data_IF_021370770735
#
_entry.id   IF_021370770735
#
_cell.length_a   1.000
_cell.length_b   1.000
_cell.length_c   1.000
_cell.angle_alpha   90.00
_cell.angle_beta   90.00
_cell.angle_gamma   90.00
#
_symmetry.space_group_name_H-M   'P 1'
#
loop_
_entity.id
_entity.type
_entity.pdbx_description
1 polymer ?
#
# COMPACT_ATOMS: atom_id res chain seq x y z
N UNK A 1 -16.24 -58.60 -29.59
CA UNK A 1 -16.53 -57.42 -30.16
C UNK A 1 -16.65 -56.85 -28.46
N UNK A 2 -16.42 -55.49 -28.75
CA UNK A 2 -16.85 -54.73 -27.55
C UNK A 2 -16.02 -54.34 -26.36
N UNK A 3 -14.74 -53.83 -26.53
CA UNK A 3 -13.64 -53.32 -25.30
C UNK A 3 -13.46 -51.73 -25.99
N UNK A 4 -13.68 -51.24 -26.06
CA UNK A 4 -12.95 -49.63 -26.24
C UNK A 4 -14.19 -48.18 -25.66
N UNK A 5 -14.26 -48.03 -24.63
CA UNK A 5 -15.52 -46.84 -24.26
C UNK A 5 -14.68 -46.51 -23.13
N UNK A 6 -13.92 -46.80 -22.60
CA UNK A 6 -12.83 -45.83 -21.35
C UNK A 6 -12.02 -44.87 -21.42
N UNK A 7 -11.60 -44.71 -22.57
CA UNK A 7 -10.17 -43.88 -22.57
C UNK A 7 -10.53 -42.49 -22.74
N UNK A 8 -11.54 -42.27 -23.36
CA UNK A 8 -12.23 -40.69 -23.56
C UNK A 8 -12.64 -39.80 -22.66
N UNK A 9 -13.12 -40.49 -21.40
CA UNK A 9 -13.60 -39.62 -20.26
C UNK A 9 -12.60 -38.78 -19.32
N UNK A 10 -11.38 -39.36 -19.08
CA UNK A 10 -10.67 -38.41 -19.00
C UNK A 10 -9.55 -37.44 -19.22
N UNK A 11 -9.99 -36.82 -20.81
CA UNK A 11 -9.20 -36.11 -21.17
C UNK A 11 -9.44 -34.98 -21.36
N UNK A 12 -11.13 -34.93 -20.39
CA UNK A 12 -11.98 -33.71 -20.62
C UNK A 12 -11.93 -32.76 -19.57
N UNK A 13 -11.23 -33.38 -17.83
CA UNK A 13 -10.99 -33.15 -16.64
C UNK A 13 -9.99 -32.04 -16.55
N UNK A 14 -9.39 -32.10 -17.71
CA UNK A 14 -8.21 -30.92 -17.73
C UNK A 14 -8.39 -29.57 -18.05
N UNK A 15 -9.81 -29.32 -17.40
CA UNK A 15 -10.02 -27.65 -17.81
C UNK A 15 -9.20 -27.05 -16.64
N UNK A 16 -8.70 -26.19 -17.31
CA UNK A 16 -7.93 -25.13 -17.29
C UNK A 16 -7.89 -24.73 -16.07
N UNK A 17 -7.03 -25.29 -15.05
CA UNK A 17 -6.42 -24.23 -13.69
C UNK A 17 -5.96 -22.51 -14.64
N UNK A 18 -7.23 -22.05 -14.96
CA UNK A 18 -6.91 -20.63 -15.14
C UNK A 18 -5.84 -20.18 -13.70
N UNK A 19 -4.67 -19.63 -14.34
CA UNK A 19 -4.25 -18.67 -13.41
C UNK A 19 -5.24 -17.96 -12.89
N UNK A 20 -5.66 -17.72 -11.27
CA UNK A 20 -6.16 -16.68 -10.76
C UNK A 20 -5.19 -15.61 -10.92
N UNK A 21 -5.45 -14.69 -11.52
CA UNK A 21 -4.70 -13.35 -11.91
C UNK A 21 -5.14 -12.50 -10.88
N UNK A 22 -4.20 -12.57 -9.87
CA UNK A 22 -4.26 -11.80 -8.74
C UNK A 22 -4.44 -10.24 -9.27
N UNK A 23 -5.56 -10.04 -8.90
CA UNK A 23 -6.09 -8.54 -9.45
C UNK A 23 -5.36 -7.55 -9.12
N UNK A 24 -4.35 -7.33 -9.83
CA UNK A 24 -3.02 -6.24 -10.13
C UNK A 24 -3.97 -4.94 -9.52
N UNK A 25 -4.13 -4.38 -8.24
CA UNK A 25 -4.32 -2.84 -7.73
C UNK A 25 -3.37 -2.04 -8.80
N UNK A 26 -3.53 -1.38 -9.13
CA UNK A 26 -2.60 -0.09 -9.27
C UNK A 26 -3.44 1.59 -8.92
N UNK A 27 -2.50 1.63 -7.88
CA UNK A 27 -3.18 2.87 -7.07
C UNK A 27 -2.60 4.17 -7.87
N UNK A 28 -0.76 3.31 -8.35
CA UNK A 28 -0.40 5.02 -9.24
C UNK A 28 -0.85 5.24 -10.38
N UNK A 29 -1.54 4.49 -11.43
CA UNK A 29 -1.77 4.69 -12.61
C UNK A 29 -3.38 5.81 -12.09
N UNK A 30 -4.14 5.57 -11.22
CA UNK A 30 -4.83 5.90 -10.71
C UNK A 30 -5.08 7.38 -10.41
N UNK A 31 -4.02 7.53 -9.44
CA UNK A 31 -3.49 9.06 -8.74
C UNK A 31 -2.80 9.76 -10.40
N UNK A 32 -2.01 9.41 -10.97
CA UNK A 32 -1.61 9.92 -12.32
C UNK A 32 -3.06 10.22 -13.44
N UNK A 33 -3.89 9.15 -13.41
CA UNK A 33 -5.17 9.81 -14.29
C UNK A 33 -5.86 11.00 -13.70
N UNK A 34 -5.86 10.55 -12.48
CA UNK A 34 -7.03 11.62 -11.61
C UNK A 34 -6.28 13.27 -11.53
N UNK A 35 -5.30 13.56 -11.17
CA UNK A 35 -3.97 14.54 -11.69
C UNK A 35 -4.43 14.95 -13.24
N UNK A 36 -4.02 14.74 -13.83
CA UNK A 36 -4.26 14.86 -15.39
C UNK A 36 -5.62 14.88 -16.02
N UNK A 37 -6.58 14.26 -15.38
CA UNK A 37 -7.80 15.20 -15.53
C UNK A 37 -8.04 16.25 -14.95
N UNK A 38 -7.36 16.67 -13.85
CA UNK A 38 -7.92 17.82 -13.05
C UNK A 38 -6.57 19.04 -13.55
N UNK A 39 -5.46 18.43 -14.27
CA UNK A 39 -4.44 19.72 -14.94
C UNK A 39 -5.24 19.81 -16.39
N UNK A 40 -5.98 18.85 -16.89
CA UNK A 40 -7.25 19.55 -17.96
C UNK A 40 -8.36 20.24 -18.07
N UNK A 41 -8.38 20.60 -16.70
CA UNK A 41 -9.65 20.97 -15.91
C UNK A 41 -11.30 20.13 -16.13
N UNK A 42 -10.47 18.29 -17.04
CA UNK A 42 -11.69 17.62 -17.18
C UNK A 42 -11.93 17.03 -15.55
N UNK A 43 -13.37 17.72 -15.52
CA UNK A 43 -14.22 17.30 -14.17
C UNK A 43 -14.82 15.72 -14.43
N UNK A 44 -14.91 15.71 -15.14
CA UNK A 44 -16.30 14.60 -15.91
C UNK A 44 -14.84 13.25 -15.80
N UNK A 45 -13.92 13.59 -16.54
CA UNK A 45 -12.90 12.32 -16.16
C UNK A 45 -12.66 12.11 -14.72
N UNK A 46 -12.05 12.88 -14.29
CA UNK A 46 -11.77 13.23 -12.74
C UNK A 46 -13.14 12.34 -11.90
N UNK A 47 -14.26 12.79 -11.94
CA UNK A 47 -15.47 11.90 -10.98
C UNK A 47 -15.43 10.89 -11.73
N UNK A 48 -15.27 10.23 -12.83
CA UNK A 48 -15.07 9.08 -13.53
C UNK A 48 -13.94 8.08 -12.86
N UNK A 49 -13.17 8.15 -12.11
CA UNK A 49 -12.01 7.96 -11.16
C UNK A 49 -12.89 7.27 -9.72
N UNK A 50 -13.79 7.63 -9.95
CA UNK A 50 -14.66 7.63 -8.24
C UNK A 50 -15.35 6.34 -8.41
N UNK A 51 -15.36 5.62 -7.67
CA UNK A 51 -16.71 4.31 -7.56
C UNK A 51 -17.83 4.79 -7.07
N UNK A 52 -18.82 4.44 -7.28
CA UNK A 52 -20.38 4.91 -7.54
C UNK A 52 -20.51 5.21 -5.88
N UNK A 53 -19.99 4.61 -4.67
CA UNK A 53 -20.04 4.91 -3.47
C UNK A 53 -18.84 5.75 -3.27
N UNK A 54 -17.83 6.09 -3.91
CA UNK A 54 -16.74 7.02 -3.54
C UNK A 54 -16.87 8.10 -2.61
N UNK A 55 -16.26 8.61 -2.03
CA UNK A 55 -16.19 9.19 -0.93
C UNK A 55 -15.01 10.35 -1.29
N UNK A 56 -15.25 11.60 -0.74
CA UNK A 56 -13.87 12.59 -0.83
C UNK A 56 -14.14 13.64 0.76
N UNK A 57 -13.19 13.59 1.20
CA UNK A 57 -13.20 14.66 2.86
C UNK A 57 -12.01 16.08 2.68
N UNK A 58 -12.88 16.88 2.75
CA UNK A 58 -12.16 18.29 2.38
C UNK A 58 -11.08 18.45 3.63
N UNK A 59 -9.76 19.53 4.22
CA UNK A 59 -9.29 19.70 5.46
C UNK A 59 -9.60 20.00 6.23
N UNK A 60 -11.34 20.74 6.02
CA UNK A 60 -12.37 21.19 6.90
C UNK A 60 -12.65 19.74 7.59
N UNK A 61 -12.62 18.51 7.45
CA UNK A 61 -13.33 17.50 7.67
C UNK A 61 -15.19 17.54 6.89
N UNK A 62 -15.48 18.08 5.84
CA UNK A 62 -16.46 18.06 5.49
C UNK A 62 -16.34 16.70 4.54
N UNK A 63 -17.89 15.61 4.34
CA UNK A 63 -17.37 14.58 3.54
C UNK A 63 -18.62 14.73 2.40
N UNK A 64 -17.83 14.55 1.50
CA UNK A 64 -18.63 14.32 0.19
C UNK A 64 -19.20 12.96 -0.37
N UNK A 65 -19.98 12.86 -1.05
CA UNK A 65 -20.44 11.73 -1.57
C UNK A 65 -21.47 11.81 -2.92
N UNK A 66 -21.29 10.83 -3.67
CA UNK A 66 -21.64 10.86 -5.25
C UNK A 66 -21.31 11.87 -6.02
N UNK A 67 -21.69 11.66 -7.51
CA UNK A 67 -21.36 12.55 -8.33
C UNK A 67 -21.13 13.98 -8.44
N UNK A 68 -22.48 14.40 -7.89
CA UNK A 68 -22.56 16.11 -7.48
C UNK A 68 -21.73 16.70 -6.29
N UNK A 69 -22.01 15.43 -5.41
CA UNK A 69 -21.18 16.11 -4.05
C UNK A 69 -19.52 16.03 -3.77
N UNK A 70 -18.91 14.93 -5.14
CA UNK A 70 -17.54 15.00 -5.23
C UNK A 70 -17.56 16.63 -6.27
N UNK A 71 -18.49 16.64 -7.29
CA UNK A 71 -18.18 18.02 -7.99
C UNK A 71 -18.15 19.45 -6.95
N UNK A 72 -18.74 19.17 -5.61
CA UNK A 72 -18.77 20.02 -4.97
C UNK A 72 -17.49 20.34 -4.40
N UNK A 73 -16.89 19.25 -3.93
CA UNK A 73 -15.90 19.21 -3.06
C UNK A 73 -14.75 19.19 -4.34
N UNK A 74 -14.60 19.21 -5.32
CA UNK A 74 -13.55 19.35 -6.69
C UNK A 74 -13.70 21.43 -6.67
N UNK A 75 -14.63 21.40 -6.64
CA UNK A 75 -15.27 23.30 -6.54
C UNK A 75 -14.58 24.01 -5.48
N UNK A 76 -15.07 23.15 -4.17
CA UNK A 76 -15.08 23.85 -2.87
C UNK A 76 -12.92 24.05 -2.41
N UNK A 77 -12.78 23.29 -2.85
CA UNK A 77 -11.05 23.04 -3.12
C UNK A 77 -10.07 23.65 -4.02
N UNK A 78 -11.19 24.18 -4.77
CA UNK A 78 -10.38 25.38 -5.82
C UNK A 78 -9.52 24.66 -7.01
N UNK A 79 -10.37 22.86 -7.03
CA UNK A 79 -9.39 22.45 -8.44
C UNK A 79 -10.08 22.88 -9.75
N UNK A 80 -11.15 23.24 -9.71
CA UNK A 80 -12.07 23.73 -11.02
C UNK A 80 -11.39 25.52 -11.41
N UNK A 81 -10.23 25.60 -11.13
CA UNK A 81 -10.23 27.18 -10.66
C UNK A 81 -9.31 27.12 -12.33
N UNK A 82 -9.24 28.02 -13.47
CA UNK A 82 -8.72 27.85 -14.81
C UNK A 82 -7.40 28.33 -14.52
N UNK A 83 -6.57 28.55 -13.54
CA UNK A 83 -5.04 28.47 -13.11
C UNK A 83 -4.84 27.82 -12.06
N UNK A 84 -5.25 27.02 -11.80
CA UNK A 84 -4.70 25.23 -10.81
C UNK A 84 -3.71 24.82 -11.87
N UNK A 85 -2.89 24.91 -10.51
CA UNK A 85 -1.40 24.01 -10.77
C UNK A 85 -1.04 23.30 -9.51
N UNK A 86 -1.01 22.13 -9.72
CA UNK A 86 -0.16 21.03 -9.07
C UNK A 86 0.97 20.70 -9.34
N UNK A 87 2.40 20.51 -8.12
CA UNK A 87 3.64 20.58 -8.42
C UNK A 87 4.03 19.78 -7.02
N UNK A 88 5.46 19.74 -7.22
CA UNK A 88 6.12 19.13 -6.04
C UNK A 88 5.66 17.19 -5.18
N UNK A 89 5.29 16.92 -6.16
CA UNK A 89 4.28 15.67 -6.25
C UNK A 89 5.37 14.65 -5.57
N UNK A 90 4.81 13.81 -4.45
CA UNK A 90 5.32 12.16 -4.12
C UNK A 90 4.04 11.52 -4.03
N UNK A 91 4.20 10.90 -4.67
CA UNK A 91 3.37 9.32 -4.46
C UNK A 91 3.84 8.16 -3.81
N UNK A 92 3.57 7.28 -2.93
CA UNK A 92 3.47 6.12 -1.85
C UNK A 92 2.39 5.16 -1.85
N UNK A 93 2.94 4.61 -2.42
CA UNK A 93 1.64 3.16 -2.59
C UNK A 93 2.36 2.46 -1.27
N UNK A 94 0.82 1.36 -1.04
CA UNK A 94 0.94 0.57 -0.18
C UNK A 94 -0.51 -0.31 0.14
N UNK A 95 0.19 -1.55 -0.80
CA UNK A 95 -1.26 -2.13 -1.35
C UNK A 95 -2.22 -1.58 -2.02
N UNK A 96 -3.35 -1.21 -2.25
CA UNK A 96 -4.35 -0.62 -2.50
C UNK A 96 -4.69 0.53 -1.55
N UNK A 97 -3.42 1.73 -1.24
CA UNK A 97 -3.67 2.51 -0.87
C UNK A 97 -2.60 3.92 -1.66
N UNK A 98 -2.81 4.96 -2.03
CA UNK A 98 -1.34 5.80 -1.96
C UNK A 98 -1.75 7.00 -1.32
N UNK A 99 -0.36 7.53 -0.89
CA UNK A 99 -0.42 9.02 0.01
C UNK A 99 0.35 9.46 -1.21
N UNK A 100 -0.21 10.71 -1.25
CA UNK A 100 -0.29 11.35 -2.64
C UNK A 100 0.10 13.11 -1.82
N UNK A 101 1.67 13.49 -2.05
CA UNK A 101 1.23 14.70 -1.33
C UNK A 101 1.74 15.52 -2.64
N UNK A 102 1.24 16.82 -2.62
CA UNK A 102 1.43 17.71 -3.44
C UNK A 102 1.34 19.19 -3.27
N UNK A 103 1.80 20.02 -4.08
CA UNK A 103 1.67 21.62 -3.82
C UNK A 103 0.58 21.85 -5.17
N UNK A 104 -0.81 22.85 -4.14
CA UNK A 104 -1.27 23.46 -5.60
C UNK A 104 -1.73 24.91 -5.26
N UNK A 105 -1.78 25.10 -6.38
CA UNK A 105 -2.17 27.43 -6.41
C UNK A 105 -3.37 27.46 -5.77
N UNK A 106 -4.26 26.76 -5.54
CA UNK A 106 -5.38 26.42 -4.96
C UNK A 106 -4.90 26.47 -3.51
N UNK A 107 -4.06 26.25 -2.57
CA UNK A 107 -4.41 26.14 -1.58
C UNK A 107 -2.55 26.55 -1.20
N UNK A 108 -2.87 27.36 0.15
CA UNK A 108 -1.59 27.49 1.39
C UNK A 108 -0.64 26.26 2.01
N UNK A 109 0.52 25.93 0.74
CA UNK A 109 1.30 24.84 1.55
C UNK A 109 1.10 23.57 0.67
N UNK A 110 1.58 22.71 1.31
CA UNK A 110 1.91 21.03 0.58
C UNK A 110 0.29 20.51 1.63
N UNK A 111 -0.42 19.67 0.94
CA UNK A 111 -1.50 18.88 1.06
C UNK A 111 -1.00 17.22 0.76
N UNK A 112 -1.64 16.76 1.88
CA UNK A 112 -1.36 14.92 1.79
C UNK A 112 -2.33 14.67 1.32
N UNK A 113 -2.73 13.96 0.75
CA UNK A 113 -4.08 13.00 0.29
C UNK A 113 -4.13 11.67 0.34
N UNK A 114 -4.65 10.62 1.29
CA UNK A 114 -4.86 9.36 1.31
C UNK A 114 -6.03 8.92 0.46
N UNK A 115 -5.60 8.25 -0.24
CA UNK A 115 -6.51 7.68 -1.41
C UNK A 115 -6.45 6.19 -1.03
N UNK A 116 -7.71 6.04 -1.31
CA UNK A 116 -8.08 4.18 -1.18
C UNK A 116 -8.86 3.43 -2.51
N UNK A 117 -8.49 2.46 -2.82
CA UNK A 117 -9.12 2.36 -3.95
C UNK A 117 -9.47 0.58 -4.28
N UNK A 118 -10.68 0.32 -5.14
CA UNK A 118 -11.06 -0.57 -5.13
C UNK A 118 -10.61 -1.87 -5.93
N UNK A 119 -11.08 -3.21 -6.24
CA UNK A 119 -10.41 -4.24 -7.29
C UNK A 119 -10.55 -3.18 -8.94
N UNK A 120 -11.62 -2.85 -9.04
CA UNK A 120 -11.49 -1.46 -10.17
C UNK A 120 -10.65 -1.04 -10.42
N UNK A 121 -10.11 -0.58 -10.07
CA UNK A 121 -8.99 0.62 -9.43
C UNK A 121 -10.18 2.06 -9.94
N UNK A 122 -10.90 2.15 -9.33
CA UNK A 122 -11.77 3.19 -8.95
C UNK A 122 -11.57 3.82 -6.99
N UNK A 123 -11.19 4.97 -7.03
CA UNK A 123 -11.19 5.72 -5.80
C UNK A 123 -12.68 5.53 -5.03
N UNK A 124 -12.30 4.87 -3.75
CA UNK A 124 -13.38 4.32 -2.52
C UNK A 124 -13.33 5.46 -1.50
N UNK A 125 -12.07 5.76 -1.34
CA UNK A 125 -11.87 7.06 -0.36
C UNK A 125 -11.01 7.80 -0.89
N UNK A 126 -11.03 9.29 -0.57
CA UNK A 126 -10.10 10.42 -0.76
C UNK A 126 -10.19 11.11 0.36
N UNK A 127 -9.21 11.57 1.10
CA UNK A 127 -9.08 12.55 2.33
C UNK A 127 -8.04 13.21 2.19
N UNK A 128 -8.42 14.64 2.23
CA UNK A 128 -7.18 15.66 2.39
C UNK A 128 -7.11 15.81 3.62
N UNK A 129 -5.44 16.06 3.91
CA UNK A 129 -4.55 16.58 4.73
C UNK A 129 -3.96 17.87 4.48
N UNK A 130 -3.64 18.54 5.90
CA UNK A 130 -2.51 19.33 5.38
C UNK A 130 -1.08 18.43 5.25
N UNK A 131 -0.29 18.77 4.86
CA UNK A 131 1.18 17.78 4.77
C UNK A 131 1.19 18.07 6.56
N UNK A 132 2.20 17.09 7.03
CA UNK A 132 3.19 17.36 7.78
C UNK A 132 4.06 18.23 7.54
N UNK A 133 4.36 19.15 7.74
CA UNK A 133 5.83 19.71 7.85
C UNK A 133 6.81 18.83 8.51
N UNK A 134 7.28 17.79 7.98
CA UNK A 134 8.74 16.83 8.33
C UNK A 134 9.17 18.47 8.30
N UNK A 135 9.70 18.52 10.08
CA UNK A 135 11.13 19.66 10.19
C UNK A 135 11.89 18.18 10.33
N UNK A 136 12.83 18.66 9.28
CA UNK A 136 13.71 17.86 8.79
C UNK A 136 14.55 17.73 10.55
N UNK A 137 14.48 16.92 10.91
CA UNK A 137 15.45 16.26 12.67
C UNK A 137 16.82 16.41 12.11
N UNK A 138 17.14 17.97 12.04
CA UNK A 138 18.77 18.25 11.69
C UNK A 138 19.44 17.14 12.34
N UNK A 139 19.33 16.44 11.29
CA UNK A 139 20.56 15.02 11.99
C UNK A 139 21.95 15.98 12.55
N UNK A 140 22.42 16.15 13.76
CA UNK A 140 23.29 16.45 13.97
C UNK A 140 24.25 15.17 14.25
N UNK A 141 24.80 15.17 13.68
CA UNK A 141 25.94 14.13 12.78
C UNK A 141 26.79 14.72 14.56
N UNK A 142 26.66 14.45 15.99
CA UNK A 142 27.52 14.04 16.32
C UNK A 142 27.87 12.94 17.33
N UNK A 143 28.18 12.11 15.58
CA UNK A 143 29.19 10.82 15.93
C UNK A 143 30.27 11.08 16.13
N UNK A 144 30.79 11.18 17.33
CA UNK A 144 31.83 11.50 18.42
C UNK A 144 32.94 11.62 17.25
N UNK A 145 33.94 12.58 16.96
CA UNK A 145 35.37 12.26 16.41
C UNK A 145 36.70 11.46 17.01
N UNK A 146 35.82 10.29 17.84
CA UNK A 146 36.70 8.93 18.09
C UNK A 146 37.03 8.26 17.22
N UNK A 147 36.22 8.29 15.84
CA UNK A 147 36.27 7.05 15.25
C UNK A 147 37.50 7.49 14.07
N UNK A 148 38.45 8.50 14.42
CA UNK A 148 39.95 8.69 13.63
C UNK A 148 41.06 8.28 14.22
N UNK A 149 41.02 7.63 15.52
CA UNK A 149 41.99 7.17 16.38
C UNK A 149 41.81 5.48 16.62
N UNK A 150 41.22 4.68 16.14
CA UNK A 150 41.10 3.21 16.32
C UNK A 150 41.50 2.64 15.24
N UNK A 151 41.69 2.90 13.74
CA UNK A 151 42.40 2.30 12.63
C UNK A 151 43.70 1.32 12.44
N UNK A 152 44.39 2.12 13.78
CA UNK A 152 46.20 1.20 13.41
C UNK A 152 45.56 -0.25 14.22
N UNK A 153 44.87 -0.37 15.50
CA UNK A 153 44.78 -1.69 16.11
C UNK A 153 44.01 -2.76 16.06
N UNK A 154 42.65 -2.28 15.26
CA UNK A 154 41.65 -3.19 14.77
C UNK A 154 42.20 -4.39 13.82
N UNK A 155 43.05 -3.65 12.54
CA UNK A 155 43.75 -4.17 11.21
C UNK A 155 44.71 -5.75 11.74
N UNK A 156 45.10 -5.62 12.84
CA UNK A 156 46.54 -6.48 13.15
C UNK A 156 45.67 -7.25 14.05
N UNK A 157 44.73 -7.29 14.63
CA UNK A 157 43.61 -8.54 15.42
C UNK A 157 42.97 -9.43 13.94
N UNK A 158 42.19 -8.75 12.80
CA UNK A 158 41.80 -9.34 12.03
C UNK A 158 42.69 -10.24 11.57
N UNK A 159 43.49 -9.74 10.55
CA UNK A 159 44.77 -10.77 9.89
C UNK A 159 45.34 -12.23 10.85
N UNK A 160 45.22 -11.79 11.89
CA UNK A 160 46.13 -12.79 12.88
C UNK A 160 44.75 -14.43 13.11
N UNK A 161 43.30 -13.75 13.07
CA UNK A 161 42.22 -14.93 13.03
C UNK A 161 42.04 -15.28 11.56
N UNK A 162 42.16 -14.89 10.64
CA UNK A 162 42.25 -15.11 9.49
C UNK A 162 42.86 -16.63 8.77
N UNK A 163 44.45 -16.13 9.80
CA UNK A 163 45.36 -17.89 9.07
C UNK A 163 44.78 -19.00 9.72
N UNK A 164 44.28 -19.31 10.61
CA UNK A 164 43.43 -20.59 11.53
C UNK A 164 42.26 -20.94 11.28
N UNK A 165 41.35 -20.23 9.83
CA UNK A 165 40.10 -21.08 9.48
C UNK A 165 39.95 -21.41 8.04
N UNK A 166 41.13 -22.53 7.61
CA UNK A 166 40.96 -23.26 6.64
C UNK A 166 40.18 -24.90 7.24
N UNK A 167 39.65 -24.99 7.78
CA UNK A 167 39.06 -26.50 8.41
C UNK A 167 37.74 -25.95 8.56
N UNK A 168 37.08 -26.90 7.67
CA UNK A 168 35.79 -27.31 7.41
C UNK A 168 33.93 -27.00 8.28
N UNK A 169 33.36 -25.75 7.85
CA UNK A 169 31.84 -25.87 8.54
C UNK A 169 31.24 -26.17 7.10
N UNK A 170 30.18 -27.42 6.97
CA UNK A 170 29.17 -27.50 6.32
C UNK A 170 28.10 -26.48 6.83
N UNK A 171 27.45 -25.55 6.31
CA UNK A 171 25.78 -25.35 6.91
C UNK A 171 24.93 -25.76 6.50
N UNK A 172 24.35 -25.94 8.02
CA UNK A 172 23.24 -27.30 8.45
C UNK A 172 22.13 -26.13 7.58
N UNK A 173 20.82 -26.85 6.94
CA UNK A 173 19.98 -25.92 5.96
C UNK A 173 19.08 -25.26 7.41
N UNK A 174 18.46 -24.22 7.00
CA UNK A 174 17.39 -23.73 8.22
C UNK A 174 16.34 -24.22 8.27
N UNK A 175 15.93 -24.62 9.32
CA UNK A 175 14.35 -25.25 9.88
C UNK A 175 13.90 -24.53 10.89
N UNK A 176 13.80 -23.25 10.58
CA UNK A 176 13.49 -22.09 11.55
C UNK A 176 12.04 -21.87 10.77
N UNK A 177 11.11 -21.64 9.48
CA UNK A 177 10.28 -21.34 9.24
C UNK A 177 8.86 -22.15 9.48
N UNK A 178 9.23 -23.94 9.74
CA UNK A 178 8.14 -24.26 9.92
C UNK A 178 7.49 -24.87 11.06
N UNK A 179 7.98 -23.94 11.78
CA UNK A 179 7.28 -23.94 12.96
C UNK A 179 6.54 -23.15 13.61
N UNK A 180 6.99 -21.90 13.17
CA UNK A 180 5.60 -20.89 13.09
C UNK A 180 4.38 -21.14 12.76
N UNK A 181 4.51 -22.13 11.53
CA UNK A 181 2.72 -22.37 10.80
C UNK A 181 2.40 -23.62 11.48
N UNK A 182 3.56 -24.09 12.17
CA UNK A 182 3.07 -25.25 12.99
C UNK A 182 2.34 -24.86 14.06
N UNK A 183 2.79 -23.91 14.87
CA UNK A 183 2.17 -23.35 16.03
C UNK A 183 0.93 -22.44 15.53
N UNK A 184 0.65 -21.86 14.40
CA UNK A 184 -0.86 -21.44 14.24
C UNK A 184 -1.91 -22.06 13.81
N UNK A 185 -1.32 -23.15 13.29
CA UNK A 185 -2.44 -24.00 13.01
C UNK A 185 -2.86 -25.00 14.37
N UNK A 186 -2.11 -25.26 15.08
CA UNK A 186 -2.28 -25.45 16.87
C UNK A 186 -3.48 -24.58 17.61
N UNK A 187 -2.73 -23.79 17.49
CA UNK A 187 -4.14 -22.62 17.91
C UNK A 187 -5.13 -22.30 17.21
N UNK A 188 -5.23 -22.48 16.31
CA UNK A 188 -6.74 -22.45 15.94
C UNK A 188 -7.15 -23.85 16.18
N UNK A 189 -6.70 -24.71 16.23
CA UNK A 189 -7.75 -25.80 16.51
C UNK A 189 -8.11 -26.00 18.21
N UNK A 190 -6.95 -25.90 18.56
CA UNK A 190 -7.76 -25.83 20.29
C UNK A 190 -9.04 -24.58 20.82
N UNK A 191 -9.46 -24.02 19.86
CA UNK A 191 -10.48 -23.02 19.86
C UNK A 191 -10.75 -21.81 20.78
N UNK A 192 -9.48 -21.72 21.19
CA UNK A 192 -8.95 -20.19 22.11
C UNK A 192 -9.47 -19.26 21.64
N UNK A 193 -9.41 -18.80 20.25
CA UNK A 193 -10.06 -17.73 19.20
C UNK A 193 -12.25 -17.43 19.45
N UNK A 194 -12.81 -17.81 20.21
CA UNK A 194 -14.19 -17.82 20.62
C UNK A 194 -14.61 -16.51 20.03
N UNK A 195 -15.27 -16.97 18.95
CA UNK A 195 -16.46 -15.13 18.66
C UNK A 195 -16.84 -14.65 20.00
N UNK A 196 -16.74 -13.47 19.55
CA UNK A 196 -17.26 -12.52 20.61
C UNK A 196 -19.14 -12.28 20.33
N UNK A 197 -19.94 -13.50 21.59
CA UNK A 197 -20.59 -13.13 21.24
C UNK A 197 -21.75 -11.94 20.91
N UNK A 198 -22.79 -11.89 19.91
CA UNK A 198 -23.75 -10.88 19.41
C UNK A 198 -25.04 -11.11 20.26
N UNK A 199 -24.65 -10.16 21.49
CA UNK A 199 -25.75 -10.11 21.94
C UNK A 199 -27.05 -9.57 21.71
N UNK A 200 -27.96 -9.89 21.06
CA UNK A 200 -29.23 -9.77 20.55
C UNK A 200 -30.06 -9.82 21.34
N UNK A 201 -30.51 -8.79 22.58
CA UNK A 201 -31.97 -8.65 23.37
C UNK A 201 -31.98 -7.21 23.18
N UNK A 202 -33.43 -6.69 22.72
CA UNK A 202 -34.33 -7.15 22.77
C UNK A 202 -35.56 -5.97 23.43
N UNK A 203 -36.68 -5.75 22.53
CA UNK A 203 -37.75 -5.12 23.25
C UNK A 203 -37.60 -3.86 24.08
N UNK A 204 -38.77 -3.41 23.72
CA UNK A 204 -39.36 -2.52 23.85
C UNK A 204 -39.74 -1.50 22.65
#
# INVERSE_FOLDING_TARGET
MARACGAVLLLVLLVVAAPAEAQQWDPASTVVAYREALARGDVDSALRLFDDNGSATDPAGHNYRGPEGLREFLQANGFLSANVRISNEQVRVIANRAIWTYTCSCTSGPTEVRIVINDQSKITVFAMFPARTVVPSRATSNWPAFALGGTLLGAVLVWLTWRKRVATTVMPPRAAQGRLIAALREARASGVLSEPATNVGGRA
#
